data_IF_437335299823
#
_entry.id   IF_437335299823
#
_cell.length_a   1.000
_cell.length_b   1.000
_cell.length_c   1.000
_cell.angle_alpha   90.00
_cell.angle_beta   90.00
_cell.angle_gamma   90.00
#
_symmetry.space_group_name_H-M   'P 1'
#
loop_
_entity.id
_entity.type
_entity.pdbx_description
1 polymer ?
#
# COMPACT_ATOMS: atom_id res chain seq x y z
N UNK A 1 12.62 -0.71 -3.18
CA UNK A 1 13.17 -0.88 -1.74
C UNK A 1 14.57 -1.74 -2.09
N UNK A 2 15.30 -2.14 -0.50
CA UNK A 2 16.33 -2.72 -0.64
C UNK A 2 15.91 -4.08 -0.27
N UNK A 3 17.08 -5.19 -0.57
CA UNK A 3 16.68 -6.75 -0.20
C UNK A 3 17.90 -6.87 0.57
N UNK A 4 17.31 -7.14 2.18
CA UNK A 4 18.22 -7.91 3.09
C UNK A 4 18.14 -9.03 3.54
N UNK A 5 19.00 -10.13 3.31
CA UNK A 5 19.37 -11.39 3.09
C UNK A 5 19.48 -11.62 4.49
N UNK A 6 18.31 -12.49 5.84
CA UNK A 6 18.32 -12.83 7.34
C UNK A 6 18.43 -14.19 7.57
N UNK A 7 18.63 -14.97 8.12
CA UNK A 7 18.26 -16.31 8.52
C UNK A 7 17.02 -16.13 9.51
N UNK A 8 16.15 -14.83 9.53
CA UNK A 8 15.37 -14.90 10.71
C UNK A 8 14.23 -15.16 10.13
N UNK A 9 14.20 -15.52 8.12
CA UNK A 9 12.61 -15.45 7.62
C UNK A 9 12.50 -16.59 7.44
N UNK A 10 11.39 -17.52 7.49
CA UNK A 10 11.06 -18.64 6.03
C UNK A 10 11.08 -18.50 5.30
N UNK A 11 12.11 -19.89 4.26
CA UNK A 11 11.73 -19.88 3.13
C UNK A 11 10.55 -19.75 2.48
N UNK A 12 10.72 -18.87 1.39
CA UNK A 12 9.71 -18.34 0.57
C UNK A 12 8.59 -17.03 1.13
N UNK A 13 9.58 -16.71 2.15
CA UNK A 13 8.39 -15.75 3.23
C UNK A 13 8.86 -14.35 2.65
N UNK A 14 9.01 -13.07 2.21
CA UNK A 14 9.14 -11.90 2.29
C UNK A 14 8.78 -10.91 3.10
N UNK A 15 9.31 -10.44 4.17
CA UNK A 15 8.21 -8.95 5.37
C UNK A 15 9.62 -7.86 4.37
N UNK A 16 8.67 -6.94 4.65
CA UNK A 16 8.42 -5.44 4.00
C UNK A 16 7.48 -4.80 5.32
N UNK A 17 8.20 -3.45 5.86
CA UNK A 17 7.70 -3.04 6.86
C UNK A 17 6.79 -1.86 6.17
N UNK A 18 5.50 -1.68 6.38
CA UNK A 18 4.40 -1.03 6.05
C UNK A 18 4.52 0.55 6.40
N UNK A 19 5.33 1.04 7.15
CA UNK A 19 5.56 2.56 7.69
C UNK A 19 6.41 3.68 6.86
N UNK A 20 7.02 3.06 6.41
CA UNK A 20 7.78 4.13 4.95
C UNK A 20 7.27 4.14 3.61
N UNK A 21 7.81 5.00 2.77
CA UNK A 21 7.35 5.44 1.69
C UNK A 21 6.05 6.33 1.45
N UNK A 22 6.03 7.75 2.49
CA UNK A 22 5.12 8.21 2.83
C UNK A 22 5.92 9.42 1.68
N UNK A 23 4.20 9.81 0.79
CA UNK A 23 5.21 10.54 -0.81
C UNK A 23 3.82 11.87 -0.25
N UNK A 24 4.69 12.51 -1.47
CA UNK A 24 3.68 13.95 -1.99
C UNK A 24 4.03 14.52 -3.44
N UNK A 25 3.25 15.14 -4.00
CA UNK A 25 3.34 15.88 -5.36
C UNK A 25 3.98 17.53 -5.38
N UNK A 26 4.67 17.56 -5.83
CA UNK A 26 4.89 19.06 -5.55
C UNK A 26 3.84 19.81 -5.56
N UNK A 27 2.64 19.89 -5.97
CA UNK A 27 1.25 20.72 -5.88
C UNK A 27 0.83 20.86 -4.35
N UNK A 28 1.27 19.71 -3.46
CA UNK A 28 0.70 19.43 -2.71
C UNK A 28 1.16 20.11 -1.09
N UNK A 29 0.32 20.52 -0.15
CA UNK A 29 1.32 21.34 0.77
C UNK A 29 2.28 20.56 1.57
N UNK A 30 3.35 21.40 1.82
CA UNK A 30 4.61 20.73 2.48
C UNK A 30 4.51 20.57 3.62
N UNK A 31 3.99 19.30 3.82
CA UNK A 31 4.36 18.40 5.44
C UNK A 31 5.14 18.39 5.81
N UNK A 32 5.53 16.84 6.77
CA UNK A 32 6.76 16.47 7.02
C UNK A 32 7.87 16.35 5.81
N UNK A 33 8.57 16.82 6.21
CA UNK A 33 10.26 16.84 5.10
C UNK A 33 10.86 15.79 5.44
N UNK A 34 11.20 14.63 6.90
CA UNK A 34 12.08 13.44 7.88
C UNK A 34 11.70 12.59 7.31
N UNK A 35 10.64 12.21 6.47
CA UNK A 35 9.99 10.89 5.92
C UNK A 35 9.09 10.93 4.79
N UNK A 36 9.27 11.97 3.93
CA UNK A 36 8.44 12.00 2.76
C UNK A 36 9.55 12.58 1.53
N UNK A 37 8.83 11.53 0.15
CA UNK A 37 9.73 12.00 -0.95
C UNK A 37 8.45 12.77 -1.92
N UNK A 38 9.08 13.81 -2.46
CA UNK A 38 8.28 14.25 -4.03
C UNK A 38 8.42 13.25 -4.74
N UNK A 39 7.76 13.17 -5.18
CA UNK A 39 6.98 12.18 -6.29
C UNK A 39 5.90 13.13 -7.34
N UNK A 40 6.52 12.60 -8.69
CA UNK A 40 5.03 12.67 -9.79
C UNK A 40 4.39 11.42 -10.05
N UNK A 41 3.25 11.56 -10.64
CA UNK A 41 2.40 10.74 -11.13
C UNK A 41 1.57 10.35 -12.22
N UNK A 42 1.69 9.98 -13.34
CA UNK A 42 1.52 9.76 -14.40
C UNK A 42 0.48 8.53 -14.86
N UNK A 43 -0.50 8.98 -15.73
CA UNK A 43 -1.50 7.89 -16.32
C UNK A 43 -1.55 7.72 -17.69
N UNK A 44 -1.18 6.23 -18.23
CA UNK A 44 -1.24 5.66 -19.24
C UNK A 44 -1.50 5.71 -20.60
N UNK A 45 -3.52 6.33 -20.05
CA UNK A 45 -4.66 5.90 -20.61
C UNK A 45 -5.31 4.28 -20.38
N UNK A 46 -4.75 3.85 -19.76
CA UNK A 46 -4.88 2.50 -19.90
C UNK A 46 -5.00 1.36 -18.82
N UNK A 47 -5.29 1.91 -17.48
CA UNK A 47 -5.07 1.74 -16.44
C UNK A 47 -3.34 1.27 -15.48
N UNK A 48 -2.46 2.04 -16.68
CA UNK A 48 -1.44 1.77 -15.96
C UNK A 48 -0.84 3.48 -15.29
N UNK A 49 -0.60 3.14 -14.03
CA UNK A 49 -0.27 4.34 -13.08
C UNK A 49 1.63 4.22 -12.82
N UNK A 50 2.43 5.11 -12.88
CA UNK A 50 3.32 5.58 -12.83
C UNK A 50 3.79 6.36 -11.93
N UNK A 51 4.35 5.91 -10.87
CA UNK A 51 5.01 7.07 -10.17
C UNK A 51 6.01 7.14 -9.56
N UNK A 52 6.99 8.17 -10.21
CA UNK A 52 8.45 8.55 -10.10
C UNK A 52 8.73 9.24 -9.10
N UNK A 53 10.05 9.04 -8.50
CA UNK A 53 10.79 9.93 -6.95
C UNK A 53 11.01 11.16 -7.92
N UNK A 54 10.88 11.99 -7.58
CA UNK A 54 11.33 13.38 -8.43
C UNK A 54 12.18 13.83 -7.26
N UNK A 55 12.15 13.99 -5.93
CA UNK A 55 12.96 14.36 -4.57
C UNK A 55 13.27 12.88 -3.49
N UNK A 56 14.49 12.80 -3.02
CA UNK A 56 14.06 11.84 -1.64
C UNK A 56 14.04 13.10 -0.59
N UNK A 57 14.56 12.09 0.78
CA UNK A 57 14.94 12.84 1.92
C UNK A 57 15.84 13.86 2.28
N UNK A 58 16.58 14.72 2.37
CA UNK A 58 17.26 15.18 2.44
C UNK A 58 17.37 16.70 3.73
N UNK A 59 18.45 17.58 3.91
CA UNK A 59 18.64 18.26 5.05
C UNK A 59 18.00 19.59 4.61
N UNK A 60 17.25 20.10 5.56
CA UNK A 60 16.51 21.56 4.90
C UNK A 60 16.69 22.64 5.73
N UNK A 61 16.72 23.61 5.86
CA UNK A 61 16.90 25.13 6.50
C UNK A 61 14.92 25.20 7.46
N UNK A 62 15.28 25.04 8.70
CA UNK A 62 14.05 25.08 9.72
C UNK A 62 14.15 26.10 10.58
N UNK A 63 13.24 26.71 11.55
CA UNK A 63 12.87 26.99 13.26
C UNK A 63 13.83 25.89 13.79
N UNK A 64 13.62 24.67 13.39
CA UNK A 64 13.96 23.74 14.01
C UNK A 64 15.70 23.09 13.45
N UNK A 65 16.59 23.26 14.26
CA UNK A 65 17.71 23.45 13.97
C UNK A 65 18.27 21.71 13.43
N UNK A 66 17.42 20.83 14.13
CA UNK A 66 17.86 19.41 13.88
C UNK A 66 17.19 18.87 12.06
N UNK A 67 16.83 19.86 11.58
CA UNK A 67 16.16 19.58 9.88
C UNK A 67 17.44 19.58 9.44
N UNK A 68 18.29 20.46 9.59
CA UNK A 68 19.55 20.31 8.85
C UNK A 68 20.52 19.61 8.42
N UNK A 69 20.47 18.42 10.14
CA UNK A 69 21.03 17.35 10.52
C UNK A 69 20.68 15.89 10.04
N UNK A 70 19.83 15.86 9.02
CA UNK A 70 19.21 14.56 8.52
C UNK A 70 20.62 14.23 7.62
N UNK A 71 20.47 12.59 8.20
CA UNK A 71 21.82 11.97 7.57
C UNK A 71 21.37 10.74 6.64
N UNK A 72 19.66 10.95 6.82
CA UNK A 72 19.53 9.55 5.86
C UNK A 72 18.83 10.07 4.77
N UNK A 73 19.06 8.91 3.65
CA UNK A 73 18.41 9.06 2.13
C UNK A 73 16.99 8.84 1.71
N UNK A 74 16.53 7.89 2.72
CA UNK A 74 16.03 6.36 2.76
C UNK A 74 14.10 6.92 3.33
N UNK A 75 13.36 7.71 1.85
CA UNK A 75 12.20 7.32 2.25
C UNK A 75 11.51 6.39 2.00
N UNK A 76 11.81 5.41 1.91
CA UNK A 76 11.09 4.01 1.14
C UNK A 76 9.96 3.82 -0.16
N UNK A 77 9.19 3.24 -0.15
CA UNK A 77 7.95 2.87 -0.96
C UNK A 77 7.07 2.34 -0.19
N UNK A 78 6.16 3.00 -1.13
CA UNK A 78 4.59 2.83 -0.70
C UNK A 78 3.94 1.40 -0.58
N UNK A 79 4.30 0.29 -0.33
CA UNK A 79 3.93 -1.07 -0.82
C UNK A 79 2.18 -1.27 -0.37
N UNK A 80 1.60 -0.59 0.27
CA UNK A 80 0.17 -0.82 -0.47
C UNK A 80 -0.52 -0.35 -1.47
N UNK A 81 -0.02 0.55 -2.11
CA UNK A 81 -0.65 0.81 -3.62
C UNK A 81 -0.43 0.12 -4.81
N UNK A 82 0.67 -0.98 -4.45
CA UNK A 82 1.12 -2.10 -5.15
C UNK A 82 -0.02 -3.58 -4.84
N UNK A 83 -0.79 -3.21 -3.73
CA UNK A 83 -1.37 -4.28 -3.45
C UNK A 83 -2.58 -4.58 -4.38
N UNK A 84 -3.22 -5.39 -4.92
CA UNK A 84 -4.51 -5.75 -5.63
C UNK A 84 -5.63 -5.65 -4.54
N UNK A 85 -6.74 -5.51 -5.07
CA UNK A 85 -7.86 -5.53 -3.81
C UNK A 85 -8.39 -7.06 -3.96
N UNK A 86 -8.06 -7.66 -2.93
CA UNK A 86 -8.54 -8.86 -2.31
C UNK A 86 -9.37 -8.90 -1.23
N UNK A 87 -10.63 -8.69 -1.23
CA UNK A 87 -11.67 -8.83 -0.50
C UNK A 87 -12.07 -10.31 -0.07
N UNK A 88 -11.74 -10.73 1.08
CA UNK A 88 -11.79 -11.83 1.98
C UNK A 88 -13.52 -12.33 1.85
N UNK A 89 -13.83 -13.44 0.85
CA UNK A 89 -15.03 -13.73 0.58
C UNK A 89 -16.33 -13.91 1.45
N UNK A 90 -15.69 -13.86 2.73
CA UNK A 90 -16.74 -13.83 4.12
C UNK A 90 -16.94 -13.20 4.63
N UNK A 91 -16.23 -12.29 4.99
CA UNK A 91 -16.14 -10.82 5.74
C UNK A 91 -16.26 -9.78 4.81
N UNK A 92 -15.60 -9.55 3.60
CA UNK A 92 -15.25 -8.47 3.09
C UNK A 92 -14.03 -7.69 3.18
N UNK A 93 -13.40 -7.91 4.17
CA UNK A 93 -12.46 -7.50 4.82
C UNK A 93 -10.93 -7.73 3.55
N UNK A 94 -10.71 -6.40 3.39
CA UNK A 94 -9.19 -6.76 2.54
C UNK A 94 -8.26 -7.53 3.03
N UNK A 95 -7.83 -8.45 2.19
CA UNK A 95 -6.24 -9.41 2.56
C UNK A 95 -5.16 -8.69 2.28
N UNK A 96 -4.50 -8.59 3.44
CA UNK A 96 -2.78 -7.63 3.12
C UNK A 96 -2.01 -8.83 2.75
N UNK A 97 -1.74 -9.67 3.14
CA UNK A 97 -1.16 -10.35 2.67
C UNK A 97 -1.12 -11.03 0.92
N UNK A 98 0.08 -10.64 0.36
CA UNK A 98 -0.14 -10.67 -1.01
C UNK A 98 1.32 -11.73 -1.69
N UNK A 99 0.96 -12.62 -2.81
CA UNK A 99 1.67 -13.31 -3.17
C UNK A 99 2.96 -12.24 -4.29
N UNK A 100 4.04 -12.68 -4.45
CA UNK A 100 4.92 -11.43 -4.72
C UNK A 100 5.93 -12.23 -5.45
N UNK A 101 6.57 -11.87 -6.94
CA UNK A 101 7.85 -12.28 -7.42
C UNK A 101 8.95 -11.05 -7.31
N UNK A 102 10.13 -11.38 -6.95
CA UNK A 102 10.99 -11.11 -6.37
C UNK A 102 12.01 -10.75 -7.77
N UNK A 103 12.79 -10.11 -8.42
CA UNK A 103 13.84 -10.27 -9.55
C UNK A 103 14.68 -8.81 -9.27
N UNK A 104 15.74 -9.37 -9.59
CA UNK A 104 17.57 -8.03 -9.66
C UNK A 104 16.71 -7.07 -10.86
N UNK A 105 16.74 -5.54 -10.09
CA UNK A 105 16.57 -4.79 -10.87
C UNK A 105 17.10 -4.09 -11.98
N UNK A 106 16.33 -4.40 -13.42
CA UNK A 106 16.74 -3.82 -14.50
C UNK A 106 17.08 -2.45 -14.65
N UNK A 107 18.49 -2.09 -15.96
CA UNK A 107 19.54 -1.08 -15.98
C UNK A 107 17.85 0.25 -16.32
N UNK A 108 16.66 0.05 -16.32
CA UNK A 108 15.90 1.29 -16.36
C UNK A 108 14.93 1.28 -15.16
N UNK A 109 15.43 0.57 -14.10
CA UNK A 109 14.17 1.15 -12.76
C UNK A 109 15.08 1.40 -11.75
N UNK A 110 14.43 2.73 -11.44
CA UNK A 110 14.92 3.58 -10.16
C UNK A 110 14.65 3.20 -8.77
N UNK A 111 15.28 3.62 -7.88
CA UNK A 111 14.69 3.41 -6.74
C UNK A 111 13.55 3.97 -6.12
N UNK A 112 12.71 3.97 -5.93
CA UNK A 112 11.23 4.56 -5.09
C UNK A 112 10.49 4.73 -6.37
N UNK A 113 10.65 4.27 -7.33
CA UNK A 113 9.43 4.48 -8.41
C UNK A 113 8.61 2.83 -8.57
N UNK A 114 7.49 3.09 -8.56
CA UNK A 114 6.58 2.49 -8.49
C UNK A 114 5.24 2.36 -9.52
N UNK A 115 5.06 1.33 -9.74
CA UNK A 115 3.94 0.93 -11.26
C UNK A 115 2.57 -0.07 -10.59
N UNK A 116 1.83 0.74 -11.33
CA UNK A 116 0.22 -0.59 -10.71
C UNK A 116 -0.61 -0.47 -12.06
N UNK A 117 -1.08 -1.81 -12.21
CA UNK A 117 -2.12 -1.48 -13.40
C UNK A 117 -3.43 -1.88 -12.48
N UNK A 118 -4.35 -0.78 -12.42
CA UNK A 118 -6.07 -0.91 -11.93
C UNK A 118 -6.33 -1.73 -12.77
N UNK A 119 -6.41 -2.12 -13.86
CA UNK A 119 -7.20 -2.82 -14.65
C UNK A 119 -7.43 -4.52 -13.92
N UNK A 120 -6.00 -4.63 -13.92
CA UNK A 120 -5.61 -6.33 -13.53
C UNK A 120 -6.05 -5.94 -12.09
N UNK A 121 -5.89 -4.88 -11.20
CA UNK A 121 -6.04 -5.14 -9.96
C UNK A 121 -7.79 -5.20 -9.91
N UNK A 122 -8.73 -4.69 -10.47
CA UNK A 122 -10.04 -4.71 -10.94
C UNK A 122 -10.57 -6.24 -11.32
N UNK A 123 -9.40 -6.84 -12.24
CA UNK A 123 -10.02 -8.36 -12.46
C UNK A 123 -9.37 -8.77 -11.17
N UNK A 124 -8.44 -9.01 -10.54
CA UNK A 124 -8.32 -9.41 -9.15
C UNK A 124 -9.63 -9.42 -8.49
N UNK A 125 -9.87 -8.28 -8.16
CA UNK A 125 -11.48 -7.75 -7.10
C UNK A 125 -12.28 -8.59 -7.93
N UNK A 126 -12.83 -8.71 -9.27
CA UNK A 126 -13.75 -9.92 -9.12
C UNK A 126 -13.64 -11.12 -9.41
N UNK A 127 -12.46 -11.81 -9.58
CA UNK A 127 -12.20 -13.07 -9.59
C UNK A 127 -12.51 -13.35 -7.80
N UNK A 128 -11.95 -12.49 -6.89
CA UNK A 128 -12.43 -13.05 -5.78
C UNK A 128 -13.59 -12.57 -5.27
N UNK A 129 -14.50 -11.46 -5.99
CA UNK A 129 -16.21 -11.24 -5.87
C UNK A 129 -17.17 -12.30 -6.21
N UNK A 130 -16.26 -13.33 -7.34
CA UNK A 130 -17.23 -14.56 -7.50
C UNK A 130 -17.20 -15.49 -6.79
N UNK A 131 -16.30 -15.73 -6.07
CA UNK A 131 -16.26 -16.52 -4.64
C UNK A 131 -17.22 -16.04 -3.73
N UNK A 132 -17.69 -14.65 -3.72
CA UNK A 132 -18.75 -14.30 -2.47
C UNK A 132 -19.93 -14.97 -2.11
N UNK A 133 -20.72 -14.69 -1.43
CA UNK A 133 -21.98 -15.05 -0.83
C UNK A 133 -22.29 -13.69 -1.52
N UNK A 134 -23.81 -13.21 -2.12
CA UNK A 134 -24.51 -11.98 -1.37
C UNK A 134 -25.09 -12.08 -0.40
N UNK A 135 -25.11 -10.13 0.12
CA UNK A 135 -26.25 -10.63 0.99
C UNK A 135 -27.47 -9.68 0.60
N UNK A 136 -28.24 -10.21 1.92
CA UNK A 136 -28.47 -11.14 3.42
C UNK A 136 -27.31 -12.30 3.59
N UNK A 137 -26.43 -11.69 4.47
CA UNK A 137 -26.32 -13.34 5.06
C UNK A 137 -27.45 -13.89 6.05
N UNK A 138 -27.12 -14.88 6.59
CA UNK A 138 -28.16 -15.49 8.05
C UNK A 138 -28.61 -14.30 8.57
N UNK A 139 -29.84 -14.50 9.13
CA UNK A 139 -30.56 -13.41 9.83
C UNK A 139 -30.38 -11.82 9.93
N UNK A 140 -30.12 -11.60 8.27
CA UNK A 140 -30.44 -10.13 7.54
C UNK A 140 -28.81 -9.46 7.82
N UNK A 141 -27.51 -10.27 8.12
CA UNK A 141 -26.73 -9.74 8.48
C UNK A 141 -25.84 -9.40 6.92
N UNK A 142 -25.57 -7.81 7.22
CA UNK A 142 -24.48 -7.54 5.95
C UNK A 142 -23.03 -7.90 6.26
N UNK A 143 -22.31 -8.84 7.22
CA UNK A 143 -21.38 -9.12 7.64
C UNK A 143 -21.53 -9.99 8.89
N UNK A 144 -20.18 -11.42 8.97
CA UNK A 144 -20.32 -12.14 10.49
C UNK A 144 -19.93 -11.32 11.12
N UNK A 145 -20.70 -11.62 12.95
CA UNK A 145 -20.24 -10.86 14.39
C UNK A 145 -19.16 -11.50 14.86
N UNK A 146 -18.84 -13.02 14.19
CA UNK A 146 -17.57 -13.43 14.97
C UNK A 146 -16.34 -12.74 14.64
N UNK A 147 -16.51 -12.39 13.45
CA UNK A 147 -15.13 -11.60 12.96
C UNK A 147 -14.46 -10.89 14.11
N UNK A 148 -12.99 -10.87 14.18
CA UNK A 148 -12.26 -9.92 15.34
C UNK A 148 -12.09 -8.52 14.42
N UNK A 149 -11.96 -7.53 14.83
CA UNK A 149 -11.92 -6.05 13.77
C UNK A 149 -11.62 -5.09 15.01
N UNK A 150 -10.52 -4.81 14.27
CA UNK A 150 -9.65 -3.03 15.28
C UNK A 150 -11.25 -2.49 15.05
N UNK A 151 -11.68 -2.07 16.06
CA UNK A 151 -12.64 -0.78 16.08
C UNK A 151 -14.09 -1.59 15.64
N UNK A 152 -14.03 -2.76 16.28
CA UNK A 152 -15.77 -3.21 15.92
C UNK A 152 -16.57 -2.44 15.92
N UNK A 153 -17.60 -2.15 15.16
CA UNK A 153 -18.54 -1.09 15.02
C UNK A 153 -19.93 -1.68 15.77
N UNK A 154 -21.04 -0.73 16.47
CA UNK A 154 -22.32 -0.94 17.06
C UNK A 154 -22.59 -2.17 16.17
N UNK A 155 -23.60 -2.97 16.82
CA UNK A 155 -24.29 -4.57 16.36
C UNK A 155 -25.70 -4.27 15.34
N UNK A 156 -25.78 -2.76 15.01
CA UNK A 156 -26.88 -2.75 14.34
C UNK A 156 -26.90 -2.53 13.00
N UNK A 157 -25.41 -2.04 12.99
CA UNK A 157 -24.50 -1.35 11.92
C UNK A 157 -24.27 -2.94 10.95
N UNK A 158 -24.00 -4.15 11.58
CA UNK A 158 -24.11 -5.33 10.53
C UNK A 158 -25.57 -6.05 10.35
N UNK A 159 -26.36 -4.95 9.89
CA UNK A 159 -27.58 -5.57 9.48
C UNK A 159 -28.22 -4.79 8.81
N UNK A 160 -28.88 -5.77 7.29
CA UNK A 160 -29.52 -5.30 6.24
C UNK A 160 -30.52 -4.42 7.01
N UNK A 161 -30.75 -2.46 6.77
CA UNK A 161 -31.73 -2.15 6.75
C UNK A 161 -32.65 -1.97 5.70
#
# INVERSE_FOLDING_TARGET
>A
DKVWVTQGMKPGVVACSHHLGRWRRPQDKIGNRWATNTVSIANDGKGGWKMNTLEGIRPFESSDPDSKRIFWSDGGVHQNITHAVHPDPISGMHCWHQRVRIEKAGPNDRYGDIFVDTERSFENYKEWLAMTRPAPGPDGLRRPLWFARALRPAEETFYLK
#
